data_IF_023104158659
#
_entry.id   IF_023104158659
#
_cell.length_a   1.000
_cell.length_b   1.000
_cell.length_c   1.000
_cell.angle_alpha   90.00
_cell.angle_beta   90.00
_cell.angle_gamma   90.00
#
_symmetry.space_group_name_H-M   'P 1'
#
loop_
_entity.id
_entity.type
_entity.pdbx_description
1 polymer ?
#
# COMPACT_ATOMS: atom_id res chain seq x y z
N UNK A 1 -18.92 22.03 1.13
CA UNK A 1 -17.59 20.81 0.98
C UNK A 1 -17.31 19.60 -0.65
N UNK A 2 -16.89 19.63 -1.14
CA UNK A 2 -17.11 19.66 -2.49
C UNK A 2 -16.91 18.21 -2.26
N UNK A 3 -17.36 17.51 -2.97
CA UNK A 3 -18.02 15.96 -2.56
C UNK A 3 -16.47 15.29 -3.29
N UNK A 4 -16.40 14.18 -2.35
CA UNK A 4 -15.44 12.95 -2.98
C UNK A 4 -15.38 13.49 -4.60
N UNK A 5 -14.29 13.32 -5.10
CA UNK A 5 -14.35 13.25 -6.73
C UNK A 5 -14.56 11.50 -6.60
N UNK A 6 -15.35 11.44 -7.64
CA UNK A 6 -15.66 9.42 -7.69
C UNK A 6 -14.15 8.51 -7.97
N UNK A 7 -14.75 7.95 -7.50
CA UNK A 7 -13.14 6.67 -8.06
C UNK A 7 -13.76 6.72 -9.63
N UNK A 8 -12.73 6.96 -10.25
CA UNK A 8 -13.35 6.51 -11.80
C UNK A 8 -12.34 5.52 -12.43
N UNK A 9 -13.21 4.17 -12.31
CA UNK A 9 -12.20 3.20 -13.35
C UNK A 9 -11.74 3.95 -14.75
N UNK A 10 -10.84 3.14 -15.27
CA UNK A 10 -10.29 3.66 -16.51
C UNK A 10 -10.82 2.44 -17.24
N UNK A 11 -12.35 2.58 -17.61
CA UNK A 11 -13.13 1.46 -18.16
C UNK A 11 -12.08 1.29 -19.97
N UNK A 12 -11.62 2.37 -20.54
CA UNK A 12 -11.15 1.80 -21.74
C UNK A 12 -9.91 0.88 -22.04
N UNK A 13 -9.06 0.40 -20.91
CA UNK A 13 -8.82 -0.38 -20.63
C UNK A 13 -8.28 -1.81 -19.93
N UNK A 14 -8.79 -2.81 -20.07
CA UNK A 14 -8.90 -3.79 -19.36
C UNK A 14 -7.92 -4.44 -19.30
N UNK A 15 -6.20 -4.55 -18.65
CA UNK A 15 -5.22 -5.08 -18.84
C UNK A 15 -3.95 -4.17 -17.65
N UNK A 16 -4.51 -3.16 -17.16
CA UNK A 16 -3.28 -2.98 -16.31
C UNK A 16 -2.35 -3.43 -15.86
N UNK A 17 -1.23 -3.26 -15.79
CA UNK A 17 -0.12 -3.77 -15.00
C UNK A 17 0.48 -2.97 -13.71
N UNK A 18 0.98 -3.75 -13.19
CA UNK A 18 2.06 -2.55 -11.96
C UNK A 18 3.08 -2.30 -12.20
N UNK A 19 3.62 -2.59 -13.23
CA UNK A 19 4.90 -1.40 -14.01
C UNK A 19 4.55 -0.37 -14.57
N UNK A 20 3.38 -0.17 -15.85
CA UNK A 20 2.47 0.63 -16.38
C UNK A 20 2.06 1.80 -15.04
N UNK A 21 1.65 1.33 -14.06
CA UNK A 21 1.08 1.97 -13.40
C UNK A 21 2.01 2.64 -12.70
N UNK A 22 3.28 1.88 -12.37
CA UNK A 22 4.88 3.21 -12.07
C UNK A 22 5.58 4.13 -12.84
N UNK A 23 4.66 3.61 -14.23
CA UNK A 23 5.01 4.96 -15.25
C UNK A 23 4.34 5.96 -15.46
N UNK A 24 3.40 5.91 -14.40
CA UNK A 24 2.24 6.78 -14.52
C UNK A 24 2.59 8.38 -13.51
N UNK A 25 2.33 9.74 -14.24
CA UNK A 25 2.74 10.87 -13.76
C UNK A 25 2.43 11.14 -12.06
N UNK A 26 3.42 11.62 -11.09
CA UNK A 26 3.46 11.80 -9.70
C UNK A 26 2.46 12.97 -9.68
N UNK A 27 1.43 13.67 -9.97
CA UNK A 27 0.05 14.41 -10.29
C UNK A 27 -0.78 14.47 -9.02
N UNK A 28 -0.51 13.61 -7.54
CA UNK A 28 -1.17 14.14 -6.44
C UNK A 28 -2.36 12.73 -6.67
N UNK A 29 -2.91 12.34 -7.50
CA UNK A 29 -3.60 11.01 -7.50
C UNK A 29 -2.74 9.58 -7.01
N UNK A 30 -3.80 8.96 -6.23
CA UNK A 30 -3.34 7.61 -6.29
C UNK A 30 -3.86 6.72 -7.12
N UNK A 31 -2.96 5.73 -7.52
CA UNK A 31 -3.10 4.73 -9.06
C UNK A 31 -3.15 3.77 -8.52
N UNK A 32 -4.05 2.61 -8.67
CA UNK A 32 -4.51 1.47 -7.99
C UNK A 32 -4.61 0.38 -8.92
N UNK A 33 -4.04 -1.04 -9.39
CA UNK A 33 -4.55 -2.11 -9.91
C UNK A 33 -5.16 -2.96 -9.17
N UNK A 34 -6.31 -3.45 -9.81
CA UNK A 34 -6.96 -4.25 -9.62
C UNK A 34 -7.55 -5.22 -10.40
N UNK A 35 -7.03 -6.08 -10.78
CA UNK A 35 -7.23 -7.19 -11.62
C UNK A 35 -7.04 -7.15 -12.87
N UNK A 36 -6.42 -5.88 -13.15
CA UNK A 36 -5.81 -5.14 -14.83
C UNK A 36 -6.81 -4.39 -14.69
N UNK A 37 -7.77 -3.69 -13.76
CA UNK A 37 -8.48 -1.99 -13.99
C UNK A 37 -7.92 -1.29 -13.47
N UNK A 38 -7.23 -0.25 -13.72
CA UNK A 38 -6.80 1.13 -13.41
C UNK A 38 -7.78 1.82 -12.15
N UNK A 39 -7.87 2.06 -10.71
CA UNK A 39 -8.67 3.15 -10.18
C UNK A 39 -7.83 4.21 -10.04
N UNK A 40 -8.26 5.16 -10.49
CA UNK A 40 -7.76 6.60 -9.90
C UNK A 40 -8.75 7.09 -8.75
N UNK A 41 -8.10 7.91 -7.80
CA UNK A 41 -8.39 8.75 -6.92
C UNK A 41 -7.91 10.07 -6.51
N UNK A 42 -8.19 10.78 -5.97
CA UNK A 42 -7.24 11.88 -5.52
C UNK A 42 -6.46 12.08 -3.98
N UNK A 43 -5.80 12.28 -4.13
CA UNK A 43 -5.37 12.33 -2.41
C UNK A 43 -6.21 12.46 -1.48
N UNK A 44 -5.88 11.38 -0.29
CA UNK A 44 -6.72 11.95 0.62
C UNK A 44 -7.25 13.30 1.32
N UNK A 45 -7.94 13.63 1.78
CA UNK A 45 -8.42 14.80 2.58
C UNK A 45 -7.72 14.41 4.06
N UNK A 46 -7.83 15.82 4.70
CA UNK A 46 -7.40 15.96 6.05
C UNK A 46 -8.55 15.19 6.89
N UNK A 47 -9.65 14.74 7.01
CA UNK A 47 -10.54 13.95 7.60
C UNK A 47 -9.97 13.09 7.22
N UNK A 48 -9.91 12.46 6.60
CA UNK A 48 -9.75 11.18 5.60
C UNK A 48 -8.08 10.04 6.49
N UNK A 49 -7.36 10.90 6.50
CA UNK A 49 -6.08 11.03 7.40
C UNK A 49 -6.37 10.97 9.17
N UNK A 50 -6.88 11.61 9.31
CA UNK A 50 -6.92 11.52 10.72
C UNK A 50 -8.02 10.07 10.94
N UNK A 51 -9.21 9.88 10.38
CA UNK A 51 -10.00 8.91 10.60
C UNK A 51 -9.01 7.23 10.38
N UNK A 52 -7.76 7.87 9.58
CA UNK A 52 -6.94 6.10 9.42
C UNK A 52 -6.18 6.01 10.57
N UNK A 53 -5.62 7.39 10.64
CA UNK A 53 -4.87 7.59 11.97
C UNK A 53 -5.14 6.88 13.56
N UNK A 54 -6.61 7.38 13.64
CA UNK A 54 -7.29 6.72 14.91
C UNK A 54 -8.04 4.99 14.69
N UNK A 55 -8.10 5.10 13.40
CA UNK A 55 -8.24 3.70 13.21
C UNK A 55 -7.08 3.09 13.20
N UNK A 56 -6.00 2.64 12.89
CA UNK A 56 -4.67 2.32 12.70
C UNK A 56 -4.38 2.27 14.64
N UNK A 57 -4.71 3.72 15.48
CA UNK A 57 -4.28 3.44 16.80
C UNK A 57 -4.77 2.31 17.79
N UNK A 58 -6.08 2.63 17.11
CA UNK A 58 -6.99 1.06 17.74
C UNK A 58 -6.63 -0.01 17.62
N UNK A 59 -6.17 -0.60 16.20
CA UNK A 59 -5.71 -1.76 15.22
C UNK A 59 -4.54 -1.94 16.23
N UNK A 60 -3.85 -1.29 16.37
CA UNK A 60 -2.06 -1.26 17.29
C UNK A 60 -1.83 -2.22 18.05
N UNK A 61 -2.74 -2.46 18.90
CA UNK A 61 -2.74 -2.48 20.32
C UNK A 61 -3.24 -4.00 20.08
N UNK A 62 -4.03 -3.98 19.12
CA UNK A 62 -4.80 -5.80 19.28
C UNK A 62 -3.78 -6.55 17.88
N UNK A 63 -2.83 -5.64 17.07
CA UNK A 63 -1.89 -6.51 16.12
C UNK A 63 -0.79 -7.20 16.83
N UNK A 64 -0.35 -6.38 17.64
CA UNK A 64 0.90 -6.37 18.60
C UNK A 64 0.75 -7.80 19.38
N UNK A 65 -0.50 -7.87 20.27
CA UNK A 65 -0.26 -9.25 20.64
C UNK A 65 -1.57 -10.57 20.14
N UNK A 66 -1.38 -10.17 18.78
CA UNK A 66 -1.55 -11.41 18.08
C UNK A 66 0.12 -11.45 16.50
N UNK A 67 1.02 -11.51 17.41
CA UNK A 67 2.86 -10.94 16.88
C UNK A 67 1.75 -10.79 15.13
N UNK A 68 1.37 -9.53 14.77
CA UNK A 68 1.13 -8.62 13.51
C UNK A 68 1.86 -7.20 14.24
N UNK A 69 2.19 -6.55 13.16
CA UNK A 69 2.05 -4.94 13.02
C UNK A 69 1.57 -4.55 12.13
N UNK A 70 0.85 -3.47 12.92
CA UNK A 70 -0.21 -2.42 11.53
C UNK A 70 1.01 -1.12 11.06
N UNK A 71 0.52 -1.24 10.10
CA UNK A 71 1.17 -0.02 9.17
C UNK A 71 -0.11 0.83 8.18
N UNK A 72 0.50 2.29 8.16
CA UNK A 72 -0.29 3.08 7.44
C UNK A 72 0.20 3.83 6.17
N UNK A 73 -0.60 4.10 5.10
CA UNK A 73 0.06 4.64 3.58
C UNK A 73 0.99 6.08 3.95
N UNK A 74 1.55 5.97 3.21
CA UNK A 74 1.29 5.42 1.89
C UNK A 74 2.36 4.51 1.79
N UNK A 75 1.76 3.36 0.99
CA UNK A 75 2.54 2.44 1.03
C UNK A 75 2.16 1.64 -0.23
N UNK A 76 2.67 1.44 -1.26
CA UNK A 76 2.33 0.11 -2.25
C UNK A 76 2.06 -1.68 -1.83
N UNK A 77 1.22 -1.96 -1.58
CA UNK A 77 1.04 -3.48 -1.67
C UNK A 77 0.69 -4.08 -3.10
N UNK A 78 1.71 -5.17 -3.14
CA UNK A 78 1.85 -5.84 -4.66
C UNK A 78 1.54 -7.04 -3.98
N UNK A 79 0.54 -7.43 -4.95
CA UNK A 79 -0.17 -9.54 -4.74
C UNK A 79 0.24 -10.05 -5.93
N UNK A 80 0.68 -9.05 -6.97
CA UNK A 80 0.74 -9.84 -8.47
C UNK A 80 1.25 -8.11 -9.70
N UNK A 81 1.74 -9.03 -10.67
CA UNK A 81 1.53 -7.81 -11.81
C UNK A 81 0.65 -7.41 -11.74
N UNK A 82 -0.66 -7.63 -12.20
CA UNK A 82 -1.97 -7.05 -12.36
C UNK A 82 -2.75 -6.62 -11.13
N UNK A 83 -1.87 -6.29 -9.75
CA UNK A 83 -2.72 -6.40 -8.41
C UNK A 83 -1.90 -5.36 -7.26
N UNK A 84 -2.08 -4.44 -7.57
CA UNK A 84 -1.13 -3.37 -6.53
C UNK A 84 -2.33 -2.41 -5.77
N UNK A 85 -2.18 -2.28 -4.55
CA UNK A 85 -3.36 -1.29 -3.71
C UNK A 85 -2.29 -0.43 -2.93
N UNK A 86 -2.82 0.73 -2.43
CA UNK A 86 -2.52 1.82 -1.77
C UNK A 86 -3.16 1.35 -0.77
N UNK A 87 -3.57 0.67 0.76
CA UNK A 87 -4.37 0.85 1.70
C UNK A 87 -3.81 2.37 2.69
N UNK A 88 -4.98 2.66 2.74
CA UNK A 88 -5.43 3.38 3.99
C UNK A 88 -4.58 2.93 5.36
N UNK A 89 -4.65 1.79 6.12
CA UNK A 89 -3.87 0.90 7.17
C UNK A 89 -4.06 -0.55 6.57
N UNK A 90 -3.33 -0.70 7.13
CA UNK A 90 -2.98 -2.71 6.85
C UNK A 90 -2.42 -3.50 8.16
N UNK A 91 -2.24 -4.58 8.08
CA UNK A 91 -1.60 -5.42 8.83
C UNK A 91 -0.94 -6.43 8.47
N UNK A 92 0.42 -6.83 8.73
CA UNK A 92 0.89 -7.71 8.41
C UNK A 92 1.81 -8.49 9.21
N UNK A 93 1.94 -9.72 8.97
CA UNK A 93 2.83 -10.58 10.03
C UNK A 93 4.04 -9.63 10.92
N UNK A 94 4.35 -10.04 12.17
CA UNK A 94 5.75 -8.93 12.38
C UNK A 94 6.82 -10.07 12.01
N UNK A 95 7.89 -9.78 11.03
CA UNK A 95 8.72 -10.06 10.82
C UNK A 95 9.76 -10.20 11.80
N UNK A 96 10.24 -11.22 12.41
CA UNK A 96 11.43 -10.81 13.17
C UNK A 96 12.30 -11.05 12.88
N UNK A 97 13.10 -9.67 12.34
CA UNK A 97 14.60 -9.60 12.09
C UNK A 97 15.42 -10.43 13.04
N UNK A 98 16.07 -11.62 13.09
CA UNK A 98 16.67 -11.62 13.51
C UNK A 98 18.13 -11.00 13.43
N UNK A 99 18.90 -10.13 14.57
CA UNK A 99 19.96 -9.27 14.10
C UNK A 99 21.27 -10.22 13.48
N UNK A 100 20.93 -9.07 12.15
CA UNK A 100 21.89 -9.70 10.88
C UNK A 100 23.06 -10.87 11.18
N UNK A 101 23.26 -12.10 11.98
CA UNK A 101 24.05 -13.11 11.82
C UNK A 101 24.17 -13.49 9.93
N UNK A 102 24.85 -13.24 9.40
CA UNK A 102 25.11 -13.95 8.96
C UNK A 102 25.35 -15.31 8.56
N UNK A 103 24.04 -16.00 8.19
CA UNK A 103 24.02 -17.25 8.09
C UNK A 103 23.80 -18.00 6.46
N UNK A 104 24.46 -18.88 6.24
CA UNK A 104 24.94 -19.27 4.95
C UNK A 104 23.38 -19.81 4.84
N UNK A 105 23.34 -19.50 3.09
CA UNK A 105 22.15 -20.29 2.45
C UNK A 105 22.16 -21.58 3.00
N UNK A 106 20.69 -22.41 3.71
CA UNK A 106 20.71 -23.59 3.46
C UNK A 106 18.76 -23.61 3.03
N UNK A 107 18.43 -24.35 1.57
CA UNK A 107 17.71 -24.17 1.05
C UNK A 107 16.45 -25.00 1.82
N UNK A 108 15.47 -24.25 2.75
CA UNK A 108 14.38 -25.01 2.83
C UNK A 108 13.32 -24.66 1.74
N UNK A 109 12.73 -25.95 1.39
CA UNK A 109 11.39 -26.37 0.48
C UNK A 109 10.44 -25.19 1.21
N UNK A 110 9.92 -24.21 0.25
CA UNK A 110 8.70 -23.55 1.04
C UNK A 110 7.37 -24.42 0.60
N UNK A 111 6.47 -24.53 1.63
CA UNK A 111 5.17 -25.18 1.19
C UNK A 111 4.26 -24.63 0.52
N UNK A 112 3.42 -24.83 -0.57
CA UNK A 112 2.49 -24.16 -1.30
C UNK A 112 1.70 -23.10 -0.58
N UNK A 113 1.65 -21.97 -0.27
CA UNK A 113 0.89 -20.69 0.19
C UNK A 113 1.42 -20.34 -0.89
N UNK A 114 0.30 -19.30 -0.83
CA UNK A 114 0.34 -17.66 -2.12
C UNK A 114 1.61 -17.17 -1.16
N UNK A 115 2.67 -16.11 -1.73
CA UNK A 115 3.56 -15.82 -1.60
C UNK A 115 2.92 -14.48 -0.81
N UNK A 116 3.44 -13.74 0.39
CA UNK A 116 3.30 -12.97 0.99
C UNK A 116 3.37 -11.79 0.38
N UNK A 117 2.21 -10.50 -0.15
CA UNK A 117 2.54 -9.19 -1.33
C UNK A 117 3.65 -8.96 -0.96
N UNK A 118 3.97 -7.95 -1.73
CA UNK A 118 5.65 -7.03 -1.66
C UNK A 118 4.99 -5.73 -0.92
N UNK A 119 5.48 -5.14 -0.35
CA UNK A 119 4.78 -3.89 0.14
C UNK A 119 6.45 -2.87 0.31
N UNK A 120 6.24 -1.80 -0.22
CA UNK A 120 7.18 -1.23 -0.85
C UNK A 120 6.45 0.33 -0.27
N UNK A 121 7.30 1.25 0.49
CA UNK A 121 6.59 2.89 0.86
C UNK A 121 6.46 3.56 -0.41
N UNK A 122 5.65 4.00 -0.50
CA UNK A 122 5.04 4.96 -1.57
C UNK A 122 6.51 6.11 -2.23
N UNK A 123 6.50 5.73 -3.42
CA UNK A 123 7.87 6.26 -4.08
C UNK A 123 7.40 8.39 -3.53
N UNK A 124 8.33 8.76 -2.87
CA UNK A 124 8.13 10.38 -2.51
C UNK A 124 7.65 11.27 -3.59
N UNK A 125 6.15 11.67 -3.21
CA UNK A 125 5.71 12.76 -4.38
C UNK A 125 6.49 13.89 -4.41
N UNK A 126 6.71 13.95 -5.66
CA UNK A 126 7.54 15.77 -6.14
C UNK A 126 6.52 16.92 -5.42
N UNK A 127 5.09 16.60 -5.06
CA UNK A 127 3.83 17.60 -4.64
C UNK A 127 3.96 17.85 -2.74
N UNK A 128 5.09 16.56 -2.27
CA UNK A 128 4.91 16.62 -0.77
C UNK A 128 6.04 17.87 0.02
N UNK A 129 5.48 19.51 -0.50
CA UNK A 129 6.06 20.38 0.05
C UNK A 129 4.72 20.62 0.80
N UNK A 130 5.30 20.35 2.38
CA UNK A 130 4.66 20.51 3.47
C UNK A 130 4.22 22.16 3.05
N UNK A 131 3.21 22.74 3.02
CA UNK A 131 2.55 24.10 3.06
C UNK A 131 2.35 24.26 4.48
N UNK A 132 3.32 24.78 5.26
CA UNK A 132 3.20 25.12 6.63
C UNK A 132 1.87 26.24 6.56
N UNK A 133 0.93 26.06 7.83
CA UNK A 133 0.19 26.78 8.38
C UNK A 133 0.74 27.88 9.36
#
# INVERSE_FOLDING_TARGET
MPASSPIVPDISRRDWTVEERNALPDDGNRYEVVDGELLVTPAPTWRHQNAALELAVTLKAYAERRGLQCMIAPADVTFSPRRVVEPDVFVVPTVKVAPLALRRRRTARAGGGDPLPLIRPRRPSRQAAIVPV
#
